data_IF_661442403598
#
_entry.id   IF_661442403598
#
_cell.length_a   1.000
_cell.length_b   1.000
_cell.length_c   1.000
_cell.angle_alpha   90.00
_cell.angle_beta   90.00
_cell.angle_gamma   90.00
#
_symmetry.space_group_name_H-M   'P 1'
#
loop_
_entity.id
_entity.type
_entity.pdbx_description
1 polymer ?
#
# COMPACT_ATOMS: atom_id res chain seq x y z
N UNK A 1 -1.46 -13.08 -4.32
CA UNK A 1 -2.99 -13.25 -4.00
C UNK A 1 -4.46 -13.38 -5.16
N UNK A 2 -4.64 -14.78 -4.46
CA UNK A 2 -5.88 -15.33 -5.22
C UNK A 2 -7.42 -14.20 -4.71
N UNK A 3 -8.16 -14.31 -6.17
CA UNK A 3 -9.37 -13.37 -5.44
C UNK A 3 -9.30 -12.08 -5.92
N UNK A 4 -8.37 -11.70 -6.42
CA UNK A 4 -8.58 -10.01 -7.20
C UNK A 4 -9.05 -10.39 -8.82
N UNK A 5 -9.80 -9.35 -9.16
CA UNK A 5 -9.86 -9.52 -10.73
C UNK A 5 -8.84 -9.65 -11.61
N UNK A 6 -9.45 -10.39 -12.81
CA UNK A 6 -8.33 -10.51 -13.79
C UNK A 6 -7.75 -9.24 -14.31
N UNK A 7 -6.55 -8.82 -14.62
CA UNK A 7 -6.04 -7.63 -15.06
C UNK A 7 -6.37 -6.96 -14.23
N UNK A 8 -5.83 -6.80 -12.78
CA UNK A 8 -6.11 -5.55 -11.95
C UNK A 8 -4.36 -5.08 -11.60
N UNK A 9 -4.69 -3.69 -11.93
CA UNK A 9 -3.55 -2.79 -11.71
C UNK A 9 -3.05 -1.97 -10.35
N UNK A 10 -2.90 -2.58 -9.19
CA UNK A 10 -3.04 -1.37 -7.87
C UNK A 10 -1.59 -0.81 -7.57
N UNK A 11 -1.45 -0.13 -7.61
CA UNK A 11 -0.47 1.47 -7.46
C UNK A 11 -0.07 1.47 -6.02
N UNK A 12 1.28 1.14 -5.00
CA UNK A 12 1.80 0.74 -3.74
C UNK A 12 2.53 0.98 -3.36
N UNK A 13 2.60 0.72 -2.19
CA UNK A 13 4.31 0.92 -1.73
C UNK A 13 4.34 -0.64 -0.88
N UNK A 14 5.36 -1.41 -0.88
CA UNK A 14 5.95 -2.40 -0.47
C UNK A 14 7.03 -2.14 0.35
N UNK A 15 6.29 -2.61 1.68
CA UNK A 15 7.02 -2.22 3.40
C UNK A 15 7.23 -3.28 4.08
N UNK A 16 7.91 -3.56 5.30
CA UNK A 16 8.26 -4.44 5.89
C UNK A 16 8.00 -3.54 7.43
N UNK A 17 7.07 -3.66 8.07
CA UNK A 17 6.77 -3.12 9.84
C UNK A 17 7.43 -3.42 10.61
N UNK A 18 8.09 -3.12 11.33
CA UNK A 18 8.87 -3.19 12.52
C UNK A 18 8.11 -2.03 13.44
N UNK A 19 8.07 -2.92 14.42
CA UNK A 19 6.81 -2.06 16.05
C UNK A 19 5.82 -1.08 15.45
N UNK A 20 5.28 -1.40 14.24
CA UNK A 20 4.54 -0.76 13.57
C UNK A 20 4.51 0.52 12.51
N UNK A 21 5.96 0.40 12.58
CA UNK A 21 6.64 1.30 11.52
C UNK A 21 7.57 1.14 10.44
N UNK A 22 7.02 1.36 8.93
CA UNK A 22 8.16 0.61 7.94
C UNK A 22 9.61 0.81 8.63
N UNK A 23 10.09 -0.12 8.07
CA UNK A 23 11.46 -0.19 8.26
C UNK A 23 12.67 -0.71 6.49
N UNK A 24 12.81 0.80 6.06
CA UNK A 24 13.66 0.38 4.65
C UNK A 24 15.07 -1.00 5.21
N UNK A 25 15.77 -0.97 6.20
CA UNK A 25 16.95 -1.93 6.59
C UNK A 25 16.06 -3.33 6.05
N UNK A 26 15.02 -3.80 6.71
CA UNK A 26 14.32 -4.85 6.96
C UNK A 26 14.23 -5.57 5.08
N UNK A 27 13.39 -4.43 4.61
CA UNK A 27 13.33 -4.34 3.45
C UNK A 27 14.19 -4.68 2.46
N UNK A 28 15.47 -4.38 2.58
CA UNK A 28 16.24 -4.46 2.01
C UNK A 28 17.41 -5.75 2.08
N UNK A 29 16.74 -6.40 3.10
CA UNK A 29 17.55 -7.80 3.80
C UNK A 29 16.53 -8.51 2.42
N UNK A 30 14.97 -8.59 2.71
CA UNK A 30 14.50 -9.27 1.11
C UNK A 30 14.53 -9.06 -0.28
N UNK A 31 15.29 -7.64 -0.44
CA UNK A 31 15.05 -7.32 -1.94
C UNK A 31 15.90 -8.29 -3.01
N UNK A 32 17.02 -8.42 -2.59
CA UNK A 32 18.14 -9.25 -3.15
C UNK A 32 18.32 -10.47 -3.23
N UNK A 33 17.33 -11.46 -2.26
CA UNK A 33 17.20 -12.82 -1.79
C UNK A 33 17.23 -13.80 -3.06
N UNK A 34 17.77 -14.80 -3.38
CA UNK A 34 18.17 -15.63 -4.32
C UNK A 34 17.70 -16.92 -3.94
N UNK A 35 18.01 -17.43 -3.06
CA UNK A 35 18.10 -18.72 -2.38
C UNK A 35 16.37 -19.05 -1.31
N UNK A 36 15.70 -20.25 -2.42
CA UNK A 36 14.30 -20.24 -1.85
C UNK A 36 13.90 -20.47 -0.09
N UNK A 37 15.05 -20.62 0.34
CA UNK A 37 14.90 -21.62 2.28
C UNK A 37 14.95 -20.32 2.66
N UNK A 38 15.76 -19.54 2.66
CA UNK A 38 15.99 -18.20 3.24
C UNK A 38 15.15 -17.36 2.49
N UNK A 39 14.63 -17.37 1.40
CA UNK A 39 13.06 -16.56 1.19
C UNK A 39 11.75 -16.99 1.95
N UNK A 40 11.49 -18.38 2.06
CA UNK A 40 10.40 -18.92 2.79
C UNK A 40 10.81 -18.83 3.95
N UNK A 41 11.87 -18.74 4.99
CA UNK A 41 12.07 -18.31 6.34
C UNK A 41 11.68 -16.93 6.65
N UNK A 42 12.24 -15.98 5.89
CA UNK A 42 11.89 -14.51 6.01
C UNK A 42 10.66 -13.97 5.50
N UNK A 43 9.62 -15.18 4.62
CA UNK A 43 8.59 -14.33 4.77
C UNK A 43 7.60 -14.43 5.44
N UNK A 44 7.83 -15.67 6.45
CA UNK A 44 6.79 -15.61 7.48
C UNK A 44 7.94 -14.71 8.71
N UNK A 45 8.97 -14.75 8.98
CA UNK A 45 9.59 -13.93 9.93
C UNK A 45 9.35 -12.22 10.00
N UNK A 46 9.49 -11.88 8.93
CA UNK A 46 9.49 -10.31 7.96
C UNK A 46 8.27 -10.40 6.75
N UNK A 47 7.68 -10.55 7.39
CA UNK A 47 6.09 -10.55 6.36
C UNK A 47 6.42 -8.87 5.53
N UNK A 48 6.28 -8.89 3.96
CA UNK A 48 6.32 -8.00 3.32
C UNK A 48 4.57 -7.50 3.34
N UNK A 49 4.37 -6.30 3.50
CA UNK A 49 2.78 -5.95 3.02
C UNK A 49 3.04 -4.62 2.05
N UNK A 50 1.76 -4.42 1.06
CA UNK A 50 1.56 -4.17 0.30
C UNK A 50 0.58 -2.44 0.67
N UNK A 51 1.30 -1.58 0.70
CA UNK A 51 0.61 -0.33 1.16
C UNK A 51 -0.34 0.31 0.02
N UNK A 52 -1.05 -0.42 -0.20
CA UNK A 52 -2.00 0.29 -1.61
C UNK A 52 -2.72 1.44 -1.89
N UNK A 53 -2.09 2.25 -2.73
CA UNK A 53 -2.90 3.67 -2.73
C UNK A 53 -3.85 4.33 -4.21
N UNK A 54 -4.10 3.71 -5.08
CA UNK A 54 -4.41 3.71 -5.95
C UNK A 54 -4.40 2.49 -6.45
N UNK A 55 -5.68 2.86 -7.60
CA UNK A 55 -6.26 1.61 -8.62
C UNK A 55 -6.46 2.15 -9.96
N UNK A 56 -5.22 1.10 -10.95
CA UNK A 56 -5.01 2.20 -12.25
C UNK A 56 -5.91 1.10 -13.20
N UNK A 57 -6.05 -0.11 -12.80
CA UNK A 57 -7.23 -1.34 -13.67
C UNK A 57 -7.68 -1.89 -13.04
N UNK A 58 -8.67 -2.22 -13.63
CA UNK A 58 -10.06 -3.27 -12.78
C UNK A 58 -10.54 -4.47 -14.07
N UNK A 59 -10.57 -5.53 -14.07
CA UNK A 59 -11.08 -5.94 -15.05
C UNK A 59 -10.53 -6.05 -16.40
N UNK A 60 -9.36 -5.62 -16.30
CA UNK A 60 -8.73 -5.02 -17.73
C UNK A 60 -8.89 -3.32 -18.35
N UNK A 61 -9.67 -3.15 -17.73
CA UNK A 61 -10.32 -1.22 -18.37
C UNK A 61 -9.56 -0.85 -17.49
N UNK A 62 -8.60 0.52 -17.73
CA UNK A 62 -8.15 1.42 -17.29
C UNK A 62 -9.38 2.65 -17.05
N UNK A 63 -8.95 2.66 -15.53
CA UNK A 63 -9.70 4.27 -14.70
C UNK A 63 -8.73 5.39 -14.36
N UNK A 64 -7.84 5.03 -15.10
CA UNK A 64 -6.77 6.51 -14.79
C UNK A 64 -7.23 7.36 -14.88
N UNK A 65 -8.81 7.60 -16.01
CA UNK A 65 -9.56 9.12 -16.00
C UNK A 65 -10.79 9.33 -15.49
N UNK A 66 -10.74 8.63 -14.35
CA UNK A 66 -11.83 8.94 -13.36
C UNK A 66 -11.00 9.76 -11.92
N UNK A 67 -11.90 10.41 -11.29
CA UNK A 67 -10.89 11.68 -10.00
C UNK A 67 -10.34 10.11 -9.01
N UNK A 68 -9.21 10.86 -8.50
CA UNK A 68 -8.52 9.75 -7.67
C UNK A 68 -9.51 9.44 -6.28
N UNK A 69 -10.48 9.96 -6.08
CA UNK A 69 -11.29 9.78 -4.91
C UNK A 69 -12.04 8.68 -5.23
N UNK A 70 -12.42 8.65 -6.37
CA UNK A 70 -13.55 7.71 -7.13
C UNK A 70 -12.39 5.90 -7.20
N UNK A 71 -11.18 5.96 -7.39
CA UNK A 71 -10.48 5.34 -8.07
C UNK A 71 -10.19 4.83 -6.37
N UNK A 72 -9.77 5.76 -5.32
CA UNK A 72 -9.20 4.95 -4.34
C UNK A 72 -11.11 4.52 -3.22
N UNK A 73 -11.51 4.89 -3.40
CA UNK A 73 -13.29 4.35 -3.06
C UNK A 73 -13.26 2.73 -3.64
N UNK A 74 -12.70 2.75 -5.47
CA UNK A 74 -13.24 1.37 -5.31
C UNK A 74 -11.84 0.59 -5.12
N UNK A 75 -10.82 0.91 -4.74
CA UNK A 75 -9.66 0.30 -3.71
C UNK A 75 -9.92 -0.53 -2.32
N UNK A 76 -11.09 0.21 -2.15
CA UNK A 76 -11.22 0.14 -0.58
C UNK A 76 -12.00 -0.79 -0.69
N UNK A 77 -13.22 -0.96 -1.47
CA UNK A 77 -14.43 -1.82 -1.77
C UNK A 77 -13.60 -3.46 -2.20
N UNK A 78 -12.73 -2.88 -2.97
CA UNK A 78 -11.92 -4.27 -3.85
C UNK A 78 -11.53 -4.89 -2.64
N UNK A 79 -10.23 -4.27 -1.39
CA UNK A 79 -9.66 -4.86 -1.18
C UNK A 79 -10.39 -5.44 0.74
N UNK A 80 -11.43 -4.22 0.60
CA UNK A 80 -12.51 -5.15 1.41
C UNK A 80 -13.29 -6.14 1.34
N UNK A 81 -13.58 -6.38 0.15
CA UNK A 81 -14.18 -7.88 0.48
C UNK A 81 -12.89 -8.86 -0.27
N UNK A 82 -11.77 -8.85 -0.55
CA UNK A 82 -10.64 -9.34 -0.72
C UNK A 82 -10.36 -9.92 0.90
N UNK A 83 -10.02 -8.76 1.71
CA UNK A 83 -9.46 -9.50 3.35
C UNK A 83 -8.13 -9.90 3.61
N UNK A 84 -7.56 -9.61 2.36
CA UNK A 84 -6.30 -10.16 2.17
C UNK A 84 -5.28 -9.29 3.45
N UNK A 85 -4.59 -10.33 4.49
CA UNK A 85 -3.60 -9.55 5.45
C UNK A 85 -2.87 -8.88 5.24
N UNK A 86 -2.11 -8.93 4.14
CA UNK A 86 -1.25 -8.12 3.75
C UNK A 86 -1.22 -6.98 2.79
N UNK A 87 -2.81 -7.03 2.03
CA UNK A 87 -3.17 -5.40 1.20
C UNK A 87 -3.74 -4.77 2.74
N UNK A 88 -3.32 -3.63 2.08
CA UNK A 88 -3.66 -2.51 3.19
C UNK A 88 -3.71 -0.85 2.21
N UNK A 89 -5.20 -0.69 2.60
CA UNK A 89 -5.41 0.78 2.13
C UNK A 89 -4.90 1.85 3.25
N UNK A 90 -4.10 2.99 3.35
CA UNK A 90 -3.65 3.29 3.96
C UNK A 90 -4.61 4.84 4.13
N UNK A 91 -5.12 5.06 5.64
CA UNK A 91 -6.06 6.38 5.85
C UNK A 91 -5.45 7.48 5.05
N UNK A 92 -6.18 8.85 4.97
CA UNK A 92 -6.07 9.82 4.30
C UNK A 92 -7.08 10.71 5.12
N UNK A 93 -6.69 12.21 5.48
CA UNK A 93 -7.53 13.17 5.44
C UNK A 93 -7.74 14.39 4.14
N UNK A 94 -8.99 14.96 4.60
CA UNK A 94 -9.32 15.71 3.48
C UNK A 94 -8.93 16.89 4.82
N UNK A 95 -8.18 17.48 3.71
CA UNK A 95 -7.62 19.25 4.59
C UNK A 95 -6.87 18.65 5.67
N UNK A 96 -6.31 20.09 6.58
CA UNK A 96 -5.57 19.90 7.56
C UNK A 96 -4.07 18.67 7.66
N UNK A 97 -4.05 18.96 6.25
CA UNK A 97 -2.63 18.29 5.76
C UNK A 97 -1.39 18.62 6.21
N UNK A 98 -1.37 20.02 7.14
CA UNK A 98 -0.03 19.92 7.52
C UNK A 98 -0.31 19.62 9.39
N UNK A 99 -1.81 19.79 9.81
CA UNK A 99 -1.17 18.85 10.88
C UNK A 99 -1.65 17.45 11.06
N UNK A 100 -1.83 16.72 10.02
CA UNK A 100 -1.66 15.53 9.96
C UNK A 100 0.13 15.22 9.58
N UNK A 101 0.90 15.97 8.71
CA UNK A 101 2.30 15.90 8.53
C UNK A 101 2.62 16.26 9.91
N UNK A 102 2.36 16.86 10.76
CA UNK A 102 2.82 17.11 11.91
C UNK A 102 2.68 15.83 12.69
N UNK A 103 2.19 15.67 12.96
CA UNK A 103 1.54 14.24 13.19
C UNK A 103 2.23 12.94 13.22
N UNK A 104 2.39 12.71 12.06
CA UNK A 104 3.58 11.56 11.44
C UNK A 104 4.51 11.94 11.45
N UNK A 105 5.51 13.40 11.33
CA UNK A 105 6.68 13.78 11.41
C UNK A 105 6.81 13.30 13.21
N UNK A 106 6.05 13.64 14.27
CA UNK A 106 5.89 13.54 15.47
C UNK A 106 6.35 11.43 15.99
N UNK A 107 5.37 10.70 15.36
CA UNK A 107 5.67 9.31 15.42
C UNK A 107 6.86 9.31 14.38
N UNK A 108 7.56 9.64 14.18
CA UNK A 108 9.23 9.20 13.76
C UNK A 108 8.94 8.46 12.02
N UNK A 109 8.01 8.53 11.35
CA UNK A 109 7.43 8.29 10.12
C UNK A 109 8.01 9.12 8.97
N UNK A 110 8.52 8.77 8.08
CA UNK A 110 8.77 9.41 6.86
C UNK A 110 8.44 10.78 6.47
N UNK A 111 7.14 11.38 6.16
CA UNK A 111 5.87 11.56 5.94
C UNK A 111 4.69 11.38 5.14
N UNK A 112 4.06 12.46 4.49
CA UNK A 112 2.83 12.25 3.52
C UNK A 112 3.20 12.48 2.52
N UNK A 113 2.13 11.99 1.81
CA UNK A 113 2.01 12.73 -0.08
C UNK A 113 0.37 13.28 0.20
N UNK A 114 0.49 14.22 -0.55
CA UNK A 114 -0.89 15.30 -0.74
C UNK A 114 -1.01 15.08 -1.93
N UNK A 115 -1.92 14.92 -2.59
CA UNK A 115 -3.06 14.61 -3.97
C UNK A 115 -4.27 15.19 -3.64
N UNK A 116 -4.12 15.91 -5.05
CA UNK A 116 -5.68 16.52 -5.62
C UNK A 116 -6.64 15.68 -6.14
N UNK A 117 -7.98 15.81 -5.04
CA UNK A 117 -8.76 14.75 -5.58
C UNK A 117 -9.19 14.22 -6.83
N UNK A 118 -9.49 15.15 -7.47
CA UNK A 118 -9.77 15.41 -9.03
C UNK A 118 -8.85 14.91 -9.98
N UNK A 119 -7.61 15.05 -9.47
CA UNK A 119 -6.49 14.18 -10.42
C UNK A 119 -6.67 12.99 -11.02
#
# INVERSE_FOLDING_TARGET
>A
MRGLPARTVIDGEIVVLQHGRPSFQKLQQRDHLQDPTRIEILSKRMPVRLMAFDLLYVRGRRITGQPLIERRQQLIELVGRLGHPLLIVPDYVVGHGMEFFAGIVRHRLEGIMAKRLDS
#
